data_IF_758280508973
#
_entry.id   IF_758280508973
#
_cell.length_a   1.000
_cell.length_b   1.000
_cell.length_c   1.000
_cell.angle_alpha   90.00
_cell.angle_beta   90.00
_cell.angle_gamma   90.00
#
_symmetry.space_group_name_H-M   'P 1'
#
loop_
_entity.id
_entity.type
_entity.pdbx_description
1 polymer ?
#
# COMPACT_ATOMS: atom_id res chain seq x y z
N UNK A 1 24.77 10.04 3.09
CA UNK A 1 24.48 9.01 3.60
C UNK A 1 24.40 7.25 3.31
N UNK A 2 24.46 6.72 4.06
CA UNK A 2 24.89 4.95 4.17
C UNK A 2 23.94 4.33 2.64
N UNK A 3 24.63 4.39 1.80
CA UNK A 3 23.73 3.61 0.38
C UNK A 3 24.48 2.45 0.18
N UNK A 4 23.04 1.24 0.15
CA UNK A 4 23.84 -0.22 -0.58
C UNK A 4 23.64 -0.16 -1.88
N UNK A 5 24.09 -0.61 -2.53
CA UNK A 5 24.36 -1.02 -3.97
C UNK A 5 23.68 -2.75 -4.15
N UNK A 6 23.18 -2.83 -5.03
CA UNK A 6 22.51 -4.41 -5.36
C UNK A 6 21.98 -4.74 -6.43
N UNK A 7 21.24 -5.67 -6.78
CA UNK A 7 20.44 -5.95 -7.93
C UNK A 7 19.31 -6.64 -7.04
N UNK A 8 17.64 -6.50 -8.19
CA UNK A 8 16.75 -7.38 -7.25
C UNK A 8 17.21 -8.74 -7.37
N UNK A 9 16.35 -9.37 -6.46
CA UNK A 9 16.45 -10.89 -6.57
C UNK A 9 16.45 -11.82 -7.57
N UNK A 10 16.29 -11.60 -8.89
CA UNK A 10 15.99 -12.00 -10.20
C UNK A 10 17.04 -11.35 -11.45
N UNK A 11 17.22 -10.20 -10.89
CA UNK A 11 18.42 -9.65 -11.49
C UNK A 11 18.13 -8.60 -12.87
N UNK A 12 17.34 -8.23 -12.61
CA UNK A 12 16.54 -7.31 -13.88
C UNK A 12 16.46 -5.88 -13.55
N UNK A 13 17.06 -5.61 -12.31
CA UNK A 13 16.85 -4.21 -11.69
C UNK A 13 18.76 -4.04 -11.30
N UNK A 14 18.66 -2.76 -11.14
CA UNK A 14 20.27 -2.23 -10.37
C UNK A 14 19.43 -1.08 -9.14
N UNK A 15 19.54 -1.78 -7.45
CA UNK A 15 18.98 -0.96 -6.53
C UNK A 15 19.80 -0.43 -5.96
N UNK A 16 19.60 0.58 -5.40
CA UNK A 16 19.96 1.54 -4.01
C UNK A 16 19.05 1.32 -2.76
N UNK A 17 19.74 0.17 -1.55
CA UNK A 17 19.03 1.06 -0.17
C UNK A 17 19.58 1.72 0.44
N UNK A 18 18.66 2.31 1.25
CA UNK A 18 19.56 3.57 2.32
C UNK A 18 17.75 4.55 2.69
N UNK A 19 18.07 5.29 4.06
CA UNK A 19 17.52 6.18 4.47
C UNK A 19 16.95 7.42 4.11
N UNK A 20 15.21 7.30 3.76
CA UNK A 20 15.06 8.68 3.08
C UNK A 20 14.33 9.45 3.98
N UNK A 21 14.52 10.40 4.47
CA UNK A 21 13.48 11.68 5.14
C UNK A 21 12.38 11.85 4.76
N UNK A 22 11.46 12.13 5.06
CA UNK A 22 10.16 12.49 5.20
C UNK A 22 9.28 13.49 5.75
N UNK A 23 8.83 14.80 5.79
CA UNK A 23 8.71 15.44 6.67
C UNK A 23 6.91 15.37 6.57
N UNK A 24 6.51 14.75 7.67
CA UNK A 24 4.83 14.73 7.05
C UNK A 24 3.77 15.64 8.38
N UNK A 25 3.12 16.01 8.02
CA UNK A 25 1.98 16.45 9.06
C UNK A 25 0.44 15.77 8.86
N UNK A 26 -0.19 15.87 9.65
CA UNK A 26 -1.41 15.34 9.70
C UNK A 26 -2.69 16.20 11.10
N UNK A 27 -3.49 16.52 10.33
CA UNK A 27 -4.66 16.75 11.94
C UNK A 27 -5.66 15.98 12.20
N UNK A 28 -5.26 14.64 11.70
CA UNK A 28 -6.60 13.21 11.52
C UNK A 28 -5.95 12.24 12.39
N UNK A 29 -4.97 12.01 12.95
CA UNK A 29 -4.96 11.06 14.11
C UNK A 29 -5.57 10.81 15.06
N UNK A 30 -6.23 9.80 15.19
CA UNK A 30 -7.21 9.96 16.85
C UNK A 30 -5.95 9.47 17.66
N UNK A 31 -6.70 10.87 18.90
CA UNK A 31 -5.93 10.56 20.06
C UNK A 31 -6.04 9.57 21.05
N UNK A 32 -5.47 8.74 20.98
CA UNK A 32 -6.12 7.65 22.27
C UNK A 32 -5.78 8.15 23.39
N UNK A 33 -6.86 7.34 24.87
CA UNK A 33 -6.69 7.66 25.72
C UNK A 33 -6.74 6.20 26.27
N UNK A 34 -5.45 5.48 25.80
CA UNK A 34 -5.44 4.24 26.28
C UNK A 34 -3.81 3.46 26.73
N UNK A 35 -3.82 2.83 27.64
CA UNK A 35 -2.35 2.22 28.22
C UNK A 35 -2.45 0.84 27.16
N UNK A 36 -1.37 0.70 26.67
CA UNK A 36 -0.67 -0.27 26.17
C UNK A 36 -0.62 -1.25 27.57
N UNK A 37 -1.41 -2.53 26.69
CA UNK A 37 -1.38 -3.55 27.57
C UNK A 37 0.20 -4.10 27.97
N UNK A 38 0.12 -3.86 29.40
CA UNK A 38 1.93 -4.33 29.99
C UNK A 38 1.47 -6.22 30.26
N UNK A 39 0.69 -7.20 30.00
CA UNK A 39 0.97 -8.55 30.14
C UNK A 39 0.21 -9.09 29.10
N UNK A 40 0.70 -10.37 28.70
CA UNK A 40 -0.46 -11.50 27.75
C UNK A 40 -1.62 -11.67 27.93
N UNK A 41 -2.42 -11.46 29.12
CA UNK A 41 -3.79 -11.56 29.23
C UNK A 41 -4.42 -10.36 29.05
N UNK A 42 -3.57 -9.00 29.27
CA UNK A 42 -4.26 -7.71 28.50
C UNK A 42 -3.90 -7.60 26.93
N UNK A 43 -3.33 -7.68 26.64
CA UNK A 43 -3.42 -8.47 24.85
C UNK A 43 -4.34 -9.30 24.44
N UNK A 44 -4.44 -10.41 25.20
CA UNK A 44 -5.84 -11.17 24.47
C UNK A 44 -7.37 -10.82 25.00
N UNK A 45 -7.31 -9.86 25.80
CA UNK A 45 -8.86 -9.02 26.30
C UNK A 45 -8.78 -8.05 25.03
N UNK A 46 -7.94 -7.11 25.00
CA UNK A 46 -7.69 -6.27 23.97
C UNK A 46 -8.15 -6.61 22.46
N UNK A 47 -7.42 -7.36 22.11
CA UNK A 47 -8.06 -8.06 20.73
C UNK A 47 -9.14 -9.32 21.16
N UNK A 48 -9.59 -10.21 21.84
CA UNK A 48 -10.71 -10.40 21.49
C UNK A 48 -11.73 -9.21 22.16
N UNK A 49 -11.92 -7.96 22.73
CA UNK A 49 -12.56 -6.50 22.49
C UNK A 49 -12.64 -6.45 20.82
N UNK A 50 -11.83 -6.22 20.57
CA UNK A 50 -11.20 -5.50 19.40
C UNK A 50 -12.07 -6.67 17.95
N UNK A 51 -11.80 -7.60 18.59
CA UNK A 51 -12.65 -8.93 17.15
C UNK A 51 -14.00 -9.29 17.39
N UNK A 52 -14.30 -8.76 18.84
CA UNK A 52 -15.99 -9.01 18.75
C UNK A 52 -16.99 -8.29 18.31
N UNK A 53 -18.46 -8.85 18.18
CA UNK A 53 -19.35 -8.06 17.77
C UNK A 53 -19.43 -6.65 19.03
N UNK A 54 -19.63 -5.60 17.64
CA UNK A 54 -19.59 -4.08 19.04
C UNK A 54 -17.79 -3.58 19.09
N UNK A 55 -16.82 -4.18 18.34
CA UNK A 55 -15.55 -3.73 18.53
C UNK A 55 -15.42 -2.29 18.10
N UNK A 56 -15.85 -1.94 17.48
CA UNK A 56 -15.94 -0.49 16.77
C UNK A 56 -16.50 0.92 17.96
N UNK A 57 -17.44 0.21 18.93
CA UNK A 57 -18.02 0.39 20.40
C UNK A 57 -16.41 0.83 21.01
N UNK A 58 -16.28 -0.76 21.12
CA UNK A 58 -14.65 -0.60 21.82
C UNK A 58 -13.94 0.15 21.70
N UNK A 59 -13.50 0.79 20.27
CA UNK A 59 -12.68 1.71 19.70
C UNK A 59 -12.61 2.90 20.09
N UNK A 60 -14.20 2.93 19.95
CA UNK A 60 -14.58 4.60 20.06
C UNK A 60 -14.09 5.10 21.66
N UNK A 61 -14.35 3.87 22.54
CA UNK A 61 -14.29 4.12 24.20
C UNK A 61 -13.05 4.24 24.35
N UNK A 62 -11.62 4.07 23.56
CA UNK A 62 -10.89 4.02 23.69
C UNK A 62 -9.86 5.56 23.20
N UNK A 63 -10.98 6.37 22.49
CA UNK A 63 -10.56 7.73 21.73
C UNK A 63 -10.86 9.18 22.29
N UNK A 64 -10.41 10.00 22.34
CA UNK A 64 -10.72 10.96 22.79
C UNK A 64 -10.93 12.31 21.37
N UNK A 65 -10.98 12.27 20.64
CA UNK A 65 -11.11 13.16 19.42
C UNK A 65 -9.85 12.82 18.52
N UNK A 66 -9.42 13.61 18.11
CA UNK A 66 -7.91 13.80 16.90
C UNK A 66 -7.29 14.99 17.38
N UNK A 67 -6.10 14.22 16.84
CA UNK A 67 -4.83 15.23 17.23
C UNK A 67 -3.88 15.56 16.23
N UNK A 68 -2.69 16.39 16.18
CA UNK A 68 -2.11 16.95 15.43
C UNK A 68 -0.85 16.21 15.58
N UNK A 69 -0.21 15.54 14.41
CA UNK A 69 1.15 14.71 14.88
C UNK A 69 1.51 15.21 13.63
N UNK A 70 3.18 16.13 13.73
CA UNK A 70 4.19 16.36 12.74
C UNK A 70 5.48 15.82 13.24
N UNK A 71 6.26 15.70 11.86
CA UNK A 71 7.38 15.15 11.96
C UNK A 71 8.53 15.15 11.10
N UNK A 72 9.28 14.73 10.87
CA UNK A 72 10.43 14.59 9.71
C UNK A 72 10.75 12.95 10.50
N UNK A 73 10.33 12.10 9.53
CA UNK A 73 10.83 10.60 9.76
C UNK A 73 11.62 9.88 9.21
N UNK A 74 12.64 9.34 9.38
CA UNK A 74 13.34 8.37 8.70
C UNK A 74 13.11 7.03 8.21
N UNK A 75 12.74 7.27 6.39
CA UNK A 75 11.46 5.68 6.09
C UNK A 75 13.34 5.08 5.21
N UNK A 76 13.27 3.63 5.46
CA UNK A 76 13.78 2.83 4.92
C UNK A 76 13.35 2.62 3.42
N UNK A 77 13.74 2.42 2.67
CA UNK A 77 13.50 1.98 0.76
C UNK A 77 14.56 1.40 0.22
N UNK A 78 13.75 1.05 -0.98
CA UNK A 78 14.83 0.54 -1.73
C UNK A 78 14.40 1.25 -3.46
N UNK A 79 15.49 1.88 -4.32
CA UNK A 79 14.82 2.27 -5.36
C UNK A 79 15.79 1.38 -6.59
N UNK A 80 14.94 1.16 -7.55
CA UNK A 80 15.20 0.33 -8.38
C UNK A 80 15.08 0.48 -9.58
N UNK A 81 16.22 0.33 -10.51
CA UNK A 81 16.22 1.27 -12.29
C UNK A 81 16.20 -0.29 -12.74
N UNK A 82 15.29 -0.36 -13.70
CA UNK A 82 15.68 -1.40 -14.91
C UNK A 82 17.20 -1.19 -15.32
N UNK A 83 17.42 -2.53 -15.94
CA UNK A 83 18.70 -3.04 -16.29
C UNK A 83 18.76 -2.33 -17.58
N UNK A 84 19.86 -2.21 -18.42
CA UNK A 84 20.19 -1.81 -19.81
C UNK A 84 19.01 -0.56 -20.15
N UNK A 85 18.67 -1.30 -21.36
CA UNK A 85 18.35 -0.02 -22.57
C UNK A 85 17.27 1.21 -21.44
N UNK A 86 16.21 0.37 -20.79
CA UNK A 86 15.15 1.35 -19.96
C UNK A 86 15.57 1.54 -18.73
N UNK A 87 16.60 1.66 -18.21
CA UNK A 87 17.85 2.03 -17.30
C UNK A 87 17.61 4.11 -17.76
N UNK A 88 16.84 4.43 -18.61
CA UNK A 88 16.69 6.03 -18.59
C UNK A 88 15.07 6.30 -18.21
N UNK A 89 14.13 5.31 -17.88
CA UNK A 89 12.78 5.67 -17.52
C UNK A 89 12.81 6.35 -16.88
N UNK A 90 10.91 7.39 -16.94
CA UNK A 90 10.16 8.57 -16.32
C UNK A 90 9.20 7.57 -15.66
N UNK A 91 9.07 6.52 -15.42
CA UNK A 91 8.05 6.05 -15.20
C UNK A 91 8.52 4.78 -13.67
N UNK A 92 7.44 5.47 -12.70
CA UNK A 92 7.77 4.52 -11.90
C UNK A 92 7.17 4.14 -10.96
N UNK A 93 6.54 3.04 -10.07
CA UNK A 93 5.84 2.55 -9.70
C UNK A 93 6.43 2.60 -8.44
N UNK A 94 5.56 3.03 -7.08
CA UNK A 94 5.80 3.32 -5.83
C UNK A 94 4.68 2.86 -5.38
N UNK A 95 5.70 1.42 -4.59
CA UNK A 95 5.37 -0.20 -3.50
C UNK A 95 5.33 0.11 -2.44
N UNK A 96 3.68 0.01 -2.14
CA UNK A 96 3.53 0.02 -0.11
C UNK A 96 2.95 -1.50 -0.13
N UNK A 97 3.69 -1.67 1.08
CA UNK A 97 3.07 -3.26 1.57
C UNK A 97 2.11 -3.15 2.80
N UNK A 98 1.41 -4.27 2.67
CA UNK A 98 0.61 -4.74 3.75
C UNK A 98 1.14 -4.92 5.32
N UNK A 99 -0.20 -5.17 6.06
CA UNK A 99 0.47 -5.43 7.45
C UNK A 99 1.13 -7.09 7.71
N UNK A 100 1.99 -6.81 8.43
CA UNK A 100 2.81 -8.27 8.59
C UNK A 100 4.08 -8.90 7.58
N UNK A 101 4.48 -8.16 6.78
CA UNK A 101 5.43 -8.21 5.53
C UNK A 101 5.65 -6.79 5.91
N UNK A 102 6.95 -6.51 5.05
CA UNK A 102 8.05 -5.07 4.66
C UNK A 102 8.70 -4.98 3.36
N UNK A 103 9.00 -4.28 2.59
CA UNK A 103 9.00 -3.97 1.41
C UNK A 103 10.03 -5.45 0.65
N UNK A 104 10.53 -6.76 1.50
CA UNK A 104 10.76 -7.59 0.65
C UNK A 104 9.98 -8.43 0.30
N UNK A 105 8.49 -7.98 0.38
CA UNK A 105 7.49 -8.67 -0.06
C UNK A 105 7.44 -8.40 -1.75
N UNK A 106 8.08 -7.07 -2.39
CA UNK A 106 7.67 -6.70 -3.55
C UNK A 106 9.12 -7.04 -4.17
N UNK A 107 10.13 -7.70 -3.38
CA UNK A 107 11.11 -8.29 -4.47
C UNK A 107 11.78 -9.66 -3.34
N UNK A 108 10.63 -10.99 -3.24
CA UNK A 108 10.55 -11.55 -2.73
C UNK A 108 11.64 -12.84 -2.89
N UNK A 109 11.76 -13.42 -3.81
CA UNK A 109 12.59 -14.47 -4.59
C UNK A 109 12.89 -14.27 -6.01
N UNK A 110 13.69 -15.00 -6.83
CA UNK A 110 13.67 -15.10 -8.17
C UNK A 110 12.50 -15.84 -8.60
N UNK A 111 12.23 -15.37 -9.89
CA UNK A 111 10.88 -16.13 -10.28
C UNK A 111 9.43 -15.62 -9.13
N UNK A 112 9.48 -14.62 -8.23
CA UNK A 112 8.62 -14.17 -7.43
C UNK A 112 8.76 -12.48 -7.01
N UNK A 113 9.96 -12.10 -8.04
CA UNK A 113 9.92 -10.65 -7.89
C UNK A 113 8.69 -9.54 -8.60
N UNK A 114 8.16 -8.69 -7.85
CA UNK A 114 7.21 -7.75 -8.76
C UNK A 114 8.40 -6.82 -9.56
N UNK A 115 9.34 -6.18 -8.81
CA UNK A 115 10.39 -5.24 -9.27
C UNK A 115 11.15 -5.73 -10.20
N UNK A 116 11.32 -7.16 -10.41
CA UNK A 116 12.27 -7.94 -11.83
C UNK A 116 10.82 -7.33 -12.70
N UNK A 117 9.87 -7.51 -12.81
CA UNK A 117 8.47 -7.93 -13.65
C UNK A 117 8.07 -6.63 -14.24
N UNK A 118 8.06 -5.31 -13.27
CA UNK A 118 7.87 -4.26 -12.99
C UNK A 118 9.32 -3.67 -14.18
N UNK A 119 10.75 -3.91 -13.94
CA UNK A 119 11.51 -3.16 -14.59
C UNK A 119 11.70 -4.19 -16.26
N UNK A 120 11.43 -5.67 -16.39
CA UNK A 120 11.31 -6.10 -17.70
C UNK A 120 10.16 -5.34 -18.15
N UNK A 121 9.28 -4.70 -17.67
CA UNK A 121 8.02 -3.61 -18.56
C UNK A 121 8.37 -2.00 -18.74
N UNK A 122 9.96 -1.74 -18.01
CA UNK A 122 10.39 -0.65 -18.54
C UNK A 122 9.57 0.44 -17.20
N UNK A 123 9.29 0.02 -15.87
CA UNK A 123 9.34 0.44 -14.57
C UNK A 123 10.91 0.55 -14.02
N UNK A 124 11.13 2.04 -13.46
CA UNK A 124 11.68 2.10 -12.48
C UNK A 124 10.61 1.65 -11.00
N UNK A 125 11.04 1.21 -9.95
CA UNK A 125 10.14 0.59 -8.50
C UNK A 125 11.09 1.55 -7.60
N UNK A 126 10.23 2.17 -6.53
CA UNK A 126 10.43 2.77 -5.17
C UNK A 126 9.53 2.27 -3.98
N UNK A 127 10.30 0.86 -3.56
CA UNK A 127 9.50 0.46 -2.44
C UNK A 127 9.85 0.46 -1.02
N UNK A 128 9.51 1.10 0.04
CA UNK A 128 10.17 1.52 1.37
C UNK A 128 9.16 0.66 2.43
N UNK A 129 9.77 1.11 3.70
CA UNK A 129 9.29 -0.01 4.98
C UNK A 129 8.41 1.69 5.32
N UNK A 130 6.96 1.14 5.76
CA UNK A 130 6.22 1.89 6.38
C UNK A 130 6.59 2.11 8.15
N UNK A 131 6.35 3.32 8.54
CA UNK A 131 6.16 3.40 10.04
C UNK A 131 6.19 2.17 10.85
N UNK A 132 7.44 1.83 12.04
CA UNK A 132 7.53 0.77 13.00
C UNK A 132 7.99 -0.06 12.60
N UNK A 133 8.27 -0.45 10.57
CA UNK A 133 9.04 -1.83 10.38
C UNK A 133 10.39 -1.37 10.04
N UNK A 134 11.26 -2.38 9.77
CA UNK A 134 12.67 -2.63 9.11
C UNK A 134 13.54 -1.20 10.49
N UNK A 135 14.17 -0.44 9.26
CA UNK A 135 14.97 0.57 9.70
C UNK A 135 13.98 2.21 9.98
N UNK A 136 12.83 1.96 9.63
CA UNK A 136 12.07 3.38 9.56
C UNK A 136 11.98 3.67 10.79
N UNK A 137 11.86 5.36 11.07
CA UNK A 137 11.38 5.69 12.50
C UNK A 137 10.29 4.74 13.60
N UNK A 138 10.81 4.67 14.59
CA UNK A 138 9.47 3.73 15.78
C UNK A 138 9.16 5.13 16.55
N UNK A 139 7.91 5.51 15.85
CA UNK A 139 6.93 6.40 16.30
C UNK A 139 6.22 5.61 17.40
N UNK A 140 5.44 6.19 18.39
CA UNK A 140 4.47 5.84 19.06
C UNK A 140 3.27 4.73 18.41
N UNK A 141 2.95 4.22 18.49
CA UNK A 141 3.03 2.87 18.08
C UNK A 141 0.80 2.65 17.70
N UNK A 142 0.29 3.77 18.92
CA UNK A 142 -1.22 4.29 19.10
C UNK A 142 -1.52 5.60 18.58
N UNK A 143 -0.63 6.47 18.84
CA UNK A 143 -0.99 8.03 18.44
C UNK A 143 0.28 8.70 17.16
N UNK A 144 0.97 7.72 17.15
CA UNK A 144 1.42 8.19 15.77
C UNK A 144 1.55 6.92 14.77
N UNK A 145 2.11 5.95 14.90
CA UNK A 145 1.60 5.58 13.44
C UNK A 145 0.19 4.88 13.43
N UNK A 146 -0.36 5.74 12.36
CA UNK A 146 -1.98 5.62 12.22
C UNK A 146 -1.65 5.97 10.63
N UNK A 147 -3.42 5.54 9.91
CA UNK A 147 -3.62 5.63 8.52
C UNK A 147 -3.41 7.17 7.85
N UNK A 148 -3.54 7.92 8.47
CA UNK A 148 -3.49 9.58 8.14
C UNK A 148 -2.33 10.08 8.28
N UNK A 149 -1.16 9.81 9.38
CA UNK A 149 -0.07 10.03 8.98
C UNK A 149 0.67 9.26 8.05
N UNK A 150 0.19 8.00 7.72
CA UNK A 150 1.64 7.07 6.84
C UNK A 150 0.49 7.62 5.09
N UNK A 151 -0.26 8.27 4.57
CA UNK A 151 -0.91 8.31 3.78
C UNK A 151 -0.09 10.03 3.63
N UNK A 152 0.03 10.40 4.44
CA UNK A 152 0.87 11.75 4.22
C UNK A 152 2.34 11.89 3.88
N UNK A 153 3.30 10.76 4.32
CA UNK A 153 4.44 10.07 4.06
C UNK A 153 4.50 9.47 2.49
N UNK A 154 3.12 8.54 2.05
CA UNK A 154 2.98 8.23 1.04
C UNK A 154 3.17 9.41 -0.10
N UNK A 155 2.06 10.18 0.18
CA UNK A 155 2.39 11.66 -0.56
C UNK A 155 3.38 11.99 -0.80
N UNK A 156 4.23 12.36 0.38
CA UNK A 156 5.07 12.88 0.38
C UNK A 156 6.37 12.52 -0.49
N UNK A 157 6.13 10.93 -0.06
CA UNK A 157 7.47 10.00 -1.23
C UNK A 157 7.04 10.46 -3.11
N UNK A 158 5.62 10.18 -2.94
CA UNK A 158 5.36 10.15 -4.61
C UNK A 158 5.92 11.84 -5.21
N UNK A 159 5.55 12.73 -4.44
CA UNK A 159 5.79 14.74 -4.53
C UNK A 159 7.16 14.22 -4.93
N UNK A 160 8.04 13.61 -3.86
CA UNK A 160 9.53 13.44 -3.81
C UNK A 160 10.27 12.57 -5.12
N UNK A 161 9.67 11.98 -5.38
CA UNK A 161 9.61 11.19 -7.06
C UNK A 161 9.32 12.15 -8.01
N UNK A 162 8.34 12.52 -8.07
CA UNK A 162 7.94 13.85 -9.23
C UNK A 162 9.17 14.73 -9.36
N UNK A 163 9.31 15.49 -8.18
CA UNK A 163 10.33 16.17 -7.96
C UNK A 163 11.85 16.15 -8.34
N UNK A 164 12.23 14.57 -8.47
CA UNK A 164 13.90 14.30 -8.55
C UNK A 164 14.32 14.46 -7.31
N UNK A 165 13.93 14.66 -5.99
CA UNK A 165 14.66 14.70 -4.67
C UNK A 165 14.73 13.25 -4.27
N UNK A 166 14.22 12.38 -4.82
CA UNK A 166 15.43 10.93 -4.53
C UNK A 166 15.85 10.20 -5.63
N UNK A 167 17.16 10.14 -5.80
CA UNK A 167 18.17 9.83 -6.31
C UNK A 167 18.12 10.83 -7.49
N UNK A 168 18.44 10.63 -8.28
CA UNK A 168 19.41 12.32 -9.46
C UNK A 168 18.31 12.27 -11.07
N UNK A 169 16.30 11.86 -10.65
CA UNK A 169 15.43 11.79 -11.62
C UNK A 169 14.31 11.54 -11.18
N UNK A 170 13.37 12.76 -11.76
CA UNK A 170 12.62 13.00 -11.85
C UNK A 170 11.87 12.45 -12.43
N UNK A 171 10.60 12.18 -12.36
CA UNK A 171 9.12 11.02 -12.65
C UNK A 171 8.21 11.60 -13.27
N UNK A 172 7.66 11.46 -14.86
CA UNK A 172 6.73 12.12 -15.35
C UNK A 172 5.29 11.02 -14.95
N UNK A 173 5.77 9.63 -14.75
CA UNK A 173 4.71 8.62 -14.42
C UNK A 173 5.09 8.34 -12.98
N UNK A 174 4.06 8.54 -11.87
CA UNK A 174 4.06 7.62 -10.80
C UNK A 174 2.62 7.31 -10.77
N UNK A 175 2.73 5.58 -10.65
CA UNK A 175 2.10 4.33 -10.26
C UNK A 175 1.93 4.04 -8.89
N UNK A 176 0.91 4.21 -8.18
CA UNK A 176 0.34 3.92 -7.36
C UNK A 176 0.33 1.95 -7.10
N UNK A 177 0.95 1.47 -6.22
CA UNK A 177 0.92 -0.13 -5.92
C UNK A 177 0.94 -0.92 -4.49
N UNK A 178 -0.12 -0.43 -4.44
CA UNK A 178 -0.86 -1.02 -2.63
C UNK A 178 -0.93 -2.74 -2.53
N UNK A 179 -0.37 -3.06 -1.71
CA UNK A 179 -1.00 -4.41 -0.88
C UNK A 179 -1.95 -4.27 0.41
N UNK A 180 -2.95 -5.09 0.45
CA UNK A 180 -3.53 -5.06 1.78
C UNK A 180 -3.78 -3.34 2.62
N UNK A 181 -3.14 -3.11 3.74
CA UNK A 181 -3.67 -1.80 4.21
C UNK A 181 -2.68 -0.88 3.51
N UNK A 182 -1.64 -1.18 2.29
CA UNK A 182 -1.03 -0.63 1.47
C UNK A 182 -1.56 0.12 -0.11
N UNK A 183 -3.02 -1.23 -0.14
CA UNK A 183 -4.06 -0.68 -0.96
C UNK A 183 -5.16 0.48 -0.69
N UNK A 184 -5.15 0.64 0.98
CA UNK A 184 -5.82 1.52 1.07
C UNK A 184 -5.10 2.97 1.65
N UNK A 185 -4.00 2.80 1.84
CA UNK A 185 -2.96 4.37 1.64
C UNK A 185 -2.96 4.31 0.52
N UNK A 186 -2.57 3.67 -0.91
CA UNK A 186 -2.88 3.99 -1.95
C UNK A 186 -4.35 4.61 -2.64
N UNK A 187 -5.14 4.15 -2.31
CA UNK A 187 -6.38 4.26 -2.19
C UNK A 187 -6.77 6.05 -1.49
N UNK A 188 -6.64 5.61 -0.18
CA UNK A 188 -6.35 7.44 0.21
C UNK A 188 -5.92 8.49 -0.13
N UNK A 189 -4.86 7.78 -0.86
CA UNK A 189 -4.19 9.24 -1.34
C UNK A 189 -4.31 9.54 -2.65
N UNK A 190 -5.11 9.09 -3.68
CA UNK A 190 -5.91 9.34 -4.25
C UNK A 190 -7.17 9.99 -4.64
N UNK A 191 -7.91 9.30 -2.98
CA UNK A 191 -9.06 10.15 -2.68
C UNK A 191 -8.55 11.64 -2.02
N UNK A 192 -7.47 11.68 -1.20
CA UNK A 192 -6.59 12.96 -0.57
C UNK A 192 -6.24 14.02 -1.71
N UNK A 193 -5.73 13.61 -2.67
CA UNK A 193 -4.73 13.68 -3.69
C UNK A 193 -5.09 13.90 -5.10
N UNK A 194 -5.97 13.80 -5.52
CA UNK A 194 -6.30 13.17 -6.77
C UNK A 194 -5.32 13.20 -7.81
N UNK A 195 -4.11 14.05 -8.25
CA UNK A 195 -3.08 14.35 -9.15
C UNK A 195 -1.83 14.09 -8.78
N UNK A 196 -2.05 13.39 -7.52
CA UNK A 196 -0.53 12.86 -6.66
C UNK A 196 0.06 11.61 -7.87
N UNK A 197 -0.81 10.59 -8.37
CA UNK A 197 -0.51 9.50 -8.98
C UNK A 197 -1.67 9.60 -10.31
N UNK A 198 -0.76 8.74 -11.34
CA UNK A 198 -1.42 8.30 -12.64
C UNK A 198 -1.98 7.28 -12.49
N UNK A 199 -1.59 6.74 -11.60
CA UNK A 199 -3.02 5.10 -11.78
C UNK A 199 -2.73 4.28 -10.36
N UNK A 200 -3.53 3.64 -10.39
CA UNK A 200 -3.57 3.30 -8.64
C UNK A 200 -3.70 1.64 -8.98
N UNK A 201 -3.13 0.88 -8.74
CA UNK A 201 -3.17 -0.70 -8.49
C UNK A 201 -3.14 -1.00 -7.33
N UNK A 202 -4.86 -1.93 -6.78
CA UNK A 202 -5.13 -2.08 -5.21
C UNK A 202 -4.73 -3.75 -5.42
N UNK A 203 -4.12 -4.64 -4.59
CA UNK A 203 -3.87 -5.93 -4.43
C UNK A 203 -3.90 -6.68 -2.92
N UNK A 204 -4.78 -7.14 -2.90
CA UNK A 204 -5.20 -7.65 -1.64
C UNK A 204 -6.03 -6.84 -0.95
N UNK A 205 -7.41 -6.58 -1.46
CA UNK A 205 -8.03 -5.34 -1.38
C UNK A 205 -9.53 -5.58 -1.74
N UNK A 206 -10.39 -5.39 -1.15
CA UNK A 206 -12.08 -5.42 -1.55
C UNK A 206 -12.75 -4.24 -0.38
N UNK A 207 -14.30 -4.09 -0.65
CA UNK A 207 -15.03 -2.92 0.20
C UNK A 207 -15.43 -4.21 1.21
N UNK A 208 -15.77 -5.03 0.88
CA UNK A 208 -16.44 -6.64 1.92
C UNK A 208 -15.50 -6.91 2.77
N UNK A 209 -14.45 -6.38 3.38
CA UNK A 209 -13.55 -6.24 4.51
C UNK A 209 -14.79 -6.49 5.50
N UNK A 210 -14.62 -8.11 6.15
CA UNK A 210 -15.83 -8.60 7.00
C UNK A 210 -15.73 -7.57 8.80
N UNK A 211 -15.31 -5.99 8.47
CA UNK A 211 -15.50 -5.12 9.16
C UNK A 211 -15.19 -5.70 10.48
N UNK A 212 -13.40 -6.25 10.54
CA UNK A 212 -13.31 -7.28 12.15
C UNK A 212 -11.51 -7.17 12.15
N UNK A 213 -10.96 -6.42 11.51
CA UNK A 213 -9.62 -6.31 11.11
C UNK A 213 -9.63 -4.50 11.94
N UNK A 214 -9.45 -4.85 13.13
CA UNK A 214 -9.11 -3.70 14.15
C UNK A 214 -7.86 -3.67 14.99
N UNK A 215 -7.05 -3.35 14.44
CA UNK A 215 -5.67 -2.70 14.92
C UNK A 215 -5.38 -1.41 14.80
N UNK A 216 -4.25 -0.83 15.75
CA UNK A 216 -4.35 1.15 15.86
C UNK A 216 -4.18 1.22 14.62
N UNK A 217 -3.58 1.00 13.57
CA UNK A 217 -3.53 1.40 12.04
C UNK A 217 -5.33 0.87 11.39
N UNK A 218 -5.45 -0.15 11.92
CA UNK A 218 -6.98 -0.25 11.37
C UNK A 218 -8.35 0.69 11.93
N UNK A 219 -8.01 1.03 13.35
CA UNK A 219 -8.78 2.27 13.80
C UNK A 219 -9.07 3.35 12.69
N UNK A 220 -8.02 3.83 11.71
CA UNK A 220 -8.26 5.05 11.43
C UNK A 220 -8.78 4.78 9.39
N UNK A 221 -8.90 3.29 9.22
CA UNK A 221 -9.34 3.01 7.90
C UNK A 221 -10.88 3.62 7.57
N UNK A 222 -11.60 3.77 8.62
CA UNK A 222 -13.04 3.77 8.19
C UNK A 222 -13.05 5.29 7.46
N UNK A 223 -12.24 6.22 7.92
CA UNK A 223 -11.84 7.40 7.39
C UNK A 223 -11.34 7.95 5.90
N UNK A 224 -10.96 6.81 5.21
CA UNK A 224 -9.87 6.67 4.16
C UNK A 224 -10.76 5.44 3.28
N UNK A 225 -11.24 4.15 3.64
CA UNK A 225 -12.16 4.11 3.05
C UNK A 225 -12.87 3.96 2.36
N UNK A 226 -13.93 4.91 3.03
CA UNK A 226 -15.13 5.66 2.21
C UNK A 226 -15.05 6.81 1.60
N UNK A 227 -14.07 7.30 1.82
CA UNK A 227 -13.63 8.56 0.83
C UNK A 227 -13.99 8.21 -0.74
N UNK A 228 -14.96 8.75 -1.43
CA UNK A 228 -14.79 8.73 -2.63
C UNK A 228 -13.81 9.87 -3.31
N UNK A 229 -12.91 8.90 -4.25
CA UNK A 229 -12.11 9.93 -5.10
C UNK A 229 -12.51 10.44 -6.45
N UNK A 230 -11.77 11.65 -6.52
CA UNK A 230 -12.09 12.65 -7.68
C UNK A 230 -11.35 12.16 -8.66
N UNK A 231 -10.06 10.72 -8.36
CA UNK A 231 -9.15 10.49 -9.38
C UNK A 231 -9.95 9.55 -10.28
N UNK A 232 -9.20 10.13 -11.87
CA UNK A 232 -9.68 9.70 -13.08
C UNK A 232 -8.93 9.26 -13.71
N UNK A 233 -7.74 9.09 -13.36
CA UNK A 233 -6.47 7.50 -13.68
C UNK A 233 -7.00 6.23 -13.67
N UNK A 234 -6.45 5.36 -14.31
CA UNK A 234 -6.11 4.13 -14.72
C UNK A 234 -6.25 3.24 -13.52
N UNK A 235 -7.48 2.44 -12.33
CA UNK A 235 -7.52 1.57 -11.48
C UNK A 235 -7.92 0.40 -12.07
N UNK A 236 -6.40 -0.76 -11.37
CA UNK A 236 -6.13 -2.22 -11.35
C UNK A 236 -7.18 -2.79 -9.55
N UNK A 237 -7.50 -3.77 -9.88
CA UNK A 237 -7.56 -4.55 -8.82
C UNK A 237 -7.72 -5.78 -8.86
N UNK A 238 -6.62 -6.47 -7.85
CA UNK A 238 -6.20 -7.72 -8.09
C UNK A 238 -6.18 -8.98 -6.53
N UNK A 239 -6.75 -9.24 -6.80
CA UNK A 239 -7.09 -10.44 -5.40
C UNK A 239 -6.70 -12.04 -5.18
N UNK A 240 -6.39 -12.75 -4.20
CA UNK A 240 -6.30 -14.35 -4.56
C UNK A 240 -7.63 -14.39 -4.22
N UNK A 241 -8.29 -15.18 -5.20
CA UNK A 241 -9.73 -16.21 -4.78
C UNK A 241 -10.09 -16.09 -3.60
N UNK A 242 -9.10 -16.82 -2.71
CA UNK A 242 -9.11 -17.47 -1.50
C UNK A 242 -8.77 -16.37 -0.56
N UNK A 243 -8.81 -14.95 -0.64
CA UNK A 243 -8.15 -13.97 0.18
C UNK A 243 -9.16 -13.60 1.40
N UNK A 244 -8.93 -14.44 2.68
CA UNK A 244 -9.58 -14.55 4.29
C UNK A 244 -9.78 -13.27 4.17
N UNK A 245 -9.26 -12.28 4.81
CA UNK A 245 -9.35 -10.95 5.15
C UNK A 245 -10.05 -10.11 4.75
N UNK A 246 -10.44 -9.95 3.48
CA UNK A 246 -10.93 -9.35 1.96
C UNK A 246 -12.12 -9.89 1.77
N UNK A 247 -12.15 -10.74 1.73
CA UNK A 247 -13.54 -11.58 0.59
C UNK A 247 -14.04 -13.14 1.34
N UNK A 248 -13.74 -12.85 3.19
CA UNK A 248 -14.17 -14.51 3.71
C UNK A 248 -13.49 -15.62 2.65
N UNK A 249 -12.63 -15.73 2.32
CA UNK A 249 -11.87 -17.02 1.63
C UNK A 249 -12.95 -16.78 0.23
N UNK A 250 -13.53 -16.42 -0.41
CA UNK A 250 -14.20 -16.36 -1.96
C UNK A 250 -14.37 -15.18 -2.40
N UNK A 251 -13.69 -14.31 -3.22
CA UNK A 251 -13.64 -13.07 -4.23
C UNK A 251 -14.66 -13.64 -4.86
N UNK A 252 -15.27 -14.79 -5.46
CA UNK A 252 -15.68 -14.81 -6.90
C UNK A 252 -17.18 -15.51 -6.57
N UNK A 253 -17.56 -15.13 -5.19
CA UNK A 253 -19.12 -15.34 -4.92
C UNK A 253 -19.64 -14.80 -4.16
N UNK A 254 -21.00 -14.50 -3.85
CA UNK A 254 -21.74 -14.56 -5.19
C UNK A 254 -21.83 -14.30 -6.29
N UNK A 255 -20.87 -13.51 -6.35
CA UNK A 255 -20.28 -12.37 -8.14
C UNK A 255 -19.26 -11.93 -7.71
N UNK A 256 -18.33 -11.84 -8.73
CA UNK A 256 -17.23 -11.03 -8.85
C UNK A 256 -16.75 -9.76 -7.78
N UNK A 257 -16.18 -9.88 -6.59
CA UNK A 257 -16.69 -8.24 -5.68
C UNK A 257 -15.64 -7.50 -5.54
N UNK A 258 -14.84 -7.56 -6.71
CA UNK A 258 -14.01 -6.95 -7.58
C UNK A 258 -14.94 -5.83 -8.13
N UNK A 259 -15.60 -6.68 -9.21
CA UNK A 259 -16.26 -5.42 -10.29
C UNK A 259 -16.60 -4.14 -9.56
N UNK A 260 -17.53 -4.70 -7.95
CA UNK A 260 -18.50 -3.25 -8.10
C UNK A 260 -17.49 -2.58 -7.19
N UNK A 261 -15.77 -2.65 -6.74
CA UNK A 261 -15.09 -1.92 -5.89
C UNK A 261 -15.03 -0.70 -6.95
N UNK A 262 -14.66 -0.51 -8.22
CA UNK A 262 -14.09 0.67 -8.62
C UNK A 262 -15.03 1.86 -9.02
N UNK A 263 -16.12 1.25 -8.87
CA UNK A 263 -17.80 2.56 -9.48
C UNK A 263 -17.64 3.03 -7.53
N UNK A 264 -17.84 2.29 -7.38
CA UNK A 264 -17.52 2.24 -5.51
C UNK A 264 -16.31 3.05 -4.78
N UNK A 265 -15.39 3.98 -5.29
CA UNK A 265 -14.49 4.34 -4.60
C UNK A 265 -14.25 5.46 -5.71
N UNK A 266 -14.38 5.29 -6.74
CA UNK A 266 -13.51 6.04 -8.13
C UNK A 266 -14.88 6.33 -8.97
N UNK A 267 -15.47 7.22 -9.20
CA UNK A 267 -17.02 7.29 -9.63
C UNK A 267 -16.48 8.17 -10.52
N UNK A 268 -15.17 9.26 -11.05
CA UNK A 268 -14.55 9.52 -12.06
C UNK A 268 -13.83 8.84 -13.21
N UNK A 269 -13.79 7.30 -13.02
CA UNK A 269 -12.78 7.04 -13.69
C UNK A 269 -13.66 5.91 -14.78
N UNK A 270 -13.79 6.36 -15.72
CA UNK A 270 -14.50 5.35 -16.30
C UNK A 270 -13.64 4.23 -17.22
N UNK A 271 -15.11 3.17 -17.06
CA UNK A 271 -15.43 1.85 -16.90
C UNK A 271 -13.97 1.32 -17.66
N UNK A 272 -13.76 1.71 -18.57
CA UNK A 272 -12.49 1.64 -19.86
C UNK A 272 -11.32 1.67 -19.55
N UNK A 273 -11.45 2.27 -18.43
CA UNK A 273 -10.20 2.46 -17.59
C UNK A 273 -9.77 1.95 -16.07
N UNK A 274 -10.63 0.57 -16.16
CA UNK A 274 -10.80 0.03 -14.90
C UNK A 274 -10.52 -1.80 -15.43
N UNK A 275 -9.74 -2.19 -14.43
CA UNK A 275 -9.38 -3.83 -14.57
C UNK A 275 -9.50 -4.38 -13.32
N UNK A 276 -10.28 -6.00 -13.43
CA UNK A 276 -9.76 -6.53 -12.19
C UNK A 276 -9.33 -7.56 -12.39
N UNK A 277 -8.70 -8.69 -11.53
CA UNK A 277 -8.17 -9.83 -11.69
C UNK A 277 -8.25 -10.90 -10.06
N UNK A 278 -8.74 -12.22 -10.43
CA UNK A 278 -9.25 -13.15 -9.04
C UNK A 278 -7.99 -14.17 -9.46
N UNK A 279 -6.90 -14.18 -8.82
CA UNK A 279 -5.93 -15.35 -8.93
C UNK A 279 -6.42 -16.33 -8.13
N UNK A 280 -6.55 -17.59 -8.98
CA UNK A 280 -7.31 -18.72 -8.65
C UNK A 280 -6.30 -19.15 -7.54
N UNK A 281 -7.17 -19.95 -6.61
CA UNK A 281 -6.58 -20.82 -5.66
C UNK A 281 -5.37 -20.10 -4.70
N UNK A 282 -5.14 -18.93 -4.62
CA UNK A 282 -4.50 -18.11 -4.00
C UNK A 282 -5.60 -16.85 -2.77
N UNK A 283 -4.40 -16.89 -1.77
CA UNK A 283 -4.95 -16.20 -0.51
C UNK A 283 -4.37 -14.89 -0.29
N UNK A 284 -4.44 -14.25 0.83
CA UNK A 284 -4.33 -12.74 0.65
C UNK A 284 -3.09 -12.64 0.42
N UNK A 285 -1.87 -13.51 0.93
CA UNK A 285 -0.51 -13.13 0.32
C UNK A 285 -0.13 -13.05 -0.63
N UNK A 286 -0.77 -12.77 -1.95
CA UNK A 286 -0.54 -12.75 -3.51
C UNK A 286 1.02 -13.10 -3.93
N UNK A 287 1.98 -12.19 -3.04
CA UNK A 287 3.53 -12.15 -4.12
C UNK A 287 4.18 -13.27 -3.66
N UNK A 288 3.73 -14.17 -2.35
CA UNK A 288 3.92 -15.04 -1.67
C UNK A 288 3.84 -16.42 -2.75
N UNK A 289 2.98 -16.60 -3.59
CA UNK A 289 2.21 -17.88 -4.05
C UNK A 289 3.03 -17.93 -5.36
N UNK A 290 2.34 -19.44 -5.80
CA UNK A 290 2.99 -19.91 -7.60
C UNK A 290 2.33 -18.72 -8.08
N UNK A 291 1.28 -18.08 -7.96
CA UNK A 291 0.43 -17.44 -9.17
C UNK A 291 0.73 -15.74 -9.45
N UNK A 292 1.63 -15.69 -8.63
CA UNK A 292 1.97 -14.38 -8.40
C UNK A 292 2.46 -13.61 -9.87
N UNK A 293 3.48 -14.38 -10.71
CA UNK A 293 3.93 -13.91 -12.07
C UNK A 293 2.43 -13.86 -12.47
N UNK A 294 1.63 -14.62 -12.36
CA UNK A 294 0.44 -14.20 -13.24
C UNK A 294 -0.19 -12.78 -13.14
N UNK A 295 -0.40 -12.51 -12.04
CA UNK A 295 -0.92 -11.39 -11.29
C UNK A 295 0.28 -10.24 -11.69
N UNK A 296 1.27 -10.40 -11.78
CA UNK A 296 2.05 -9.22 -11.79
C UNK A 296 2.38 -8.96 -13.61
N UNK A 297 2.46 -10.00 -14.54
CA UNK A 297 1.96 -9.86 -15.57
C UNK A 297 0.81 -8.72 -16.12
N UNK A 298 -0.35 -9.46 -15.14
CA UNK A 298 -1.63 -8.61 -15.59
C UNK A 298 -1.64 -7.13 -15.21
N UNK A 299 -0.90 -6.74 -14.25
CA UNK A 299 -0.32 -5.20 -13.72
C UNK A 299 -0.18 -5.00 -14.81
N UNK A 300 1.20 -5.24 -15.09
CA UNK A 300 2.13 -4.36 -16.17
C UNK A 300 1.60 -4.68 -17.67
N UNK A 301 0.66 -5.59 -18.01
CA UNK A 301 0.04 -5.42 -19.02
C UNK A 301 -0.98 -4.16 -18.92
N UNK A 302 -1.99 -4.21 -17.46
CA UNK A 302 -2.74 -3.39 -17.65
C UNK A 302 -2.06 -2.02 -17.77
N UNK A 303 -1.18 -1.83 -17.14
CA UNK A 303 -0.36 0.19 -16.78
C UNK A 303 0.28 -0.04 -18.45
N UNK A 304 0.79 -0.82 -19.17
CA UNK A 304 1.07 -0.90 -20.64
C UNK A 304 -0.06 0.22 -21.96
N UNK A 305 -0.85 -0.78 -21.38
CA UNK A 305 -2.29 -0.67 -22.21
C UNK A 305 -2.83 0.87 -22.07
N UNK A 306 -2.68 1.02 -20.93
CA UNK A 306 -3.33 2.63 -20.52
C UNK A 306 -1.94 3.88 -20.32
N UNK A 307 -1.11 2.94 -21.26
CA UNK A 307 0.41 4.07 -21.36
C UNK A 307 1.05 4.81 -20.02
N UNK A 308 0.49 4.92 -18.76
CA UNK A 308 0.82 5.36 -17.50
C UNK A 308 2.00 4.66 -16.67
#
# INVERSE_FOLDING_TARGET
>A
MNHTVHVSNGGSAHCISGIVKVNATTDKNLKFAYNLPSNQSQVTRTLVSLWSPGGDGYVKSLTSGTQRVTGSYDIEAKYCLPAGENSKTTKVQLLTHGIGVDRHYWDFASGYSYVDTAAAAGYATFLYNRLGVGASSKEDPLNAVQSPLELEILEALASKLRQGTLGDRAFTTVVGVGHSFGSILTQGVTAAYPKTLDAAVLTGFTLNSNGKLHAGELFTLTHVINATSEFQGPVAVVAGNEDLPFCNGNCSSPTDILAGLVPALYPEVLEANTATYVAPAVGHALNLHYAAPGAFNFIQDFLKKHNV
#
